data_IF_216919776345
#
_entry.id   IF_216919776345
#
_cell.length_a   1.000
_cell.length_b   1.000
_cell.length_c   1.000
_cell.angle_alpha   90.00
_cell.angle_beta   90.00
_cell.angle_gamma   90.00
#
_symmetry.space_group_name_H-M   'P 1'
#
loop_
_entity.id
_entity.type
_entity.pdbx_description
1 polymer ?
#
# COMPACT_ATOMS: atom_id res chain seq x y z
N UNK A 1 -30.57 -1.43 30.19
CA UNK A 1 -29.16 -1.58 29.94
C UNK A 1 -28.63 -1.47 28.60
N UNK A 2 -27.80 -0.98 28.09
CA UNK A 2 -27.09 -1.24 26.78
C UNK A 2 -26.90 -2.58 26.38
N UNK A 3 -27.82 -2.73 24.89
CA UNK A 3 -28.32 -3.98 24.37
C UNK A 3 -26.51 -4.02 23.27
N UNK A 4 -26.12 -5.34 22.83
CA UNK A 4 -25.39 -5.27 21.82
C UNK A 4 -25.97 -4.42 20.34
N UNK A 5 -26.93 -4.70 20.20
CA UNK A 5 -27.01 -3.67 18.93
C UNK A 5 -27.11 -2.34 19.59
N UNK A 6 -27.39 -1.74 20.09
CA UNK A 6 -27.65 -0.25 20.49
C UNK A 6 -25.84 0.22 20.44
N UNK A 7 -24.92 -0.59 21.12
CA UNK A 7 -23.54 -0.23 21.12
C UNK A 7 -22.80 -0.53 19.84
N UNK A 8 -23.23 -1.23 19.22
CA UNK A 8 -22.59 -1.45 17.59
C UNK A 8 -23.53 -0.09 16.76
N UNK A 9 -24.27 0.38 17.19
CA UNK A 9 -25.19 1.48 16.49
C UNK A 9 -24.45 2.68 16.57
N UNK A 10 -23.89 3.02 17.87
CA UNK A 10 -22.87 3.85 18.78
C UNK A 10 -21.78 3.69 18.12
N UNK A 11 -21.01 2.61 18.05
CA UNK A 11 -19.73 2.78 17.36
C UNK A 11 -19.85 3.31 16.27
N UNK A 12 -20.74 2.83 15.11
CA UNK A 12 -21.01 3.65 13.60
C UNK A 12 -21.53 4.56 13.48
N UNK A 13 -21.87 5.04 14.62
CA UNK A 13 -22.33 6.58 14.70
C UNK A 13 -21.18 7.44 15.35
N UNK A 14 -20.13 6.83 15.88
CA UNK A 14 -18.73 7.65 16.18
C UNK A 14 -17.98 9.03 15.23
N UNK A 15 -18.10 10.12 15.68
CA UNK A 15 -17.10 10.89 14.22
C UNK A 15 -16.17 10.12 13.98
N UNK A 16 -15.57 10.45 12.95
CA UNK A 16 -14.22 9.64 11.57
C UNK A 16 -13.01 10.04 12.94
N UNK A 17 -12.53 11.05 13.63
CA UNK A 17 -11.84 11.52 14.15
C UNK A 17 -11.91 10.49 15.30
N UNK A 18 -13.14 9.76 15.91
CA UNK A 18 -13.09 9.37 17.34
C UNK A 18 -12.04 7.87 17.78
N UNK A 19 -10.79 8.24 18.96
CA UNK A 19 -9.91 7.67 19.13
C UNK A 19 -10.55 6.19 19.33
N UNK A 20 -11.51 5.65 19.64
CA UNK A 20 -12.20 4.19 19.81
C UNK A 20 -12.01 4.20 18.46
N UNK A 21 -12.44 4.65 17.57
CA UNK A 21 -12.39 4.06 15.91
C UNK A 21 -10.88 3.53 15.47
N UNK A 22 -9.98 4.82 15.84
CA UNK A 22 -8.25 4.23 15.66
C UNK A 22 -8.07 3.32 16.33
N UNK A 23 -8.34 3.06 17.34
CA UNK A 23 -8.09 2.14 18.62
C UNK A 23 -8.49 0.38 18.00
N UNK A 24 -9.92 0.59 17.55
CA UNK A 24 -10.60 -0.29 16.40
C UNK A 24 -9.68 -0.64 14.98
N UNK A 25 -8.80 -0.42 14.69
CA UNK A 25 -8.58 -0.53 13.44
C UNK A 25 -8.65 0.38 12.26
N UNK A 26 -9.86 1.20 12.70
CA UNK A 26 -10.41 1.39 11.50
C UNK A 26 -9.50 2.85 10.78
N UNK A 27 -8.90 2.37 9.57
CA UNK A 27 -8.13 3.74 8.79
C UNK A 27 -8.96 4.20 7.91
N UNK A 28 -10.54 3.50 7.64
CA UNK A 28 -11.09 4.62 6.56
C UNK A 28 -11.28 5.46 6.58
N UNK A 29 -12.01 5.59 8.40
CA UNK A 29 -12.26 6.87 8.64
C UNK A 29 -11.42 7.81 8.65
N UNK A 30 -9.67 7.61 8.62
CA UNK A 30 -8.88 8.69 8.93
C UNK A 30 -9.20 9.78 7.98
N UNK A 31 -9.77 9.82 6.77
CA UNK A 31 -9.35 10.54 5.52
C UNK A 31 -10.66 11.35 5.23
N UNK A 32 -11.20 11.92 5.53
CA UNK A 32 -12.94 12.97 4.85
C UNK A 32 -12.35 12.96 3.39
N UNK A 33 -13.70 13.74 2.68
CA UNK A 33 -13.56 14.09 1.82
C UNK A 33 -12.73 15.08 1.05
N UNK A 34 -12.10 15.99 1.89
CA UNK A 34 -11.73 16.92 1.98
C UNK A 34 -9.95 16.17 1.75
N UNK A 35 -9.74 15.23 2.46
CA UNK A 35 -8.32 14.74 1.92
C UNK A 35 -8.26 14.20 1.27
N UNK A 36 -9.52 13.52 0.63
CA UNK A 36 -9.64 13.04 -0.69
C UNK A 36 -9.26 14.07 -1.96
N UNK A 37 -10.05 14.28 -1.91
CA UNK A 37 -9.98 15.83 -2.85
C UNK A 37 -8.76 16.55 -2.98
N UNK A 38 -7.54 16.94 -2.16
CA UNK A 38 -6.84 17.48 -1.52
C UNK A 38 -5.86 16.58 -2.50
N UNK A 39 -5.72 15.01 -2.02
CA UNK A 39 -5.05 14.00 -2.33
C UNK A 39 -4.99 13.74 -4.06
N UNK A 40 -6.12 13.87 -4.77
CA UNK A 40 -6.55 13.89 -6.30
C UNK A 40 -6.01 14.85 -7.02
N UNK A 41 -5.80 16.22 -6.19
CA UNK A 41 -5.81 17.46 -6.84
C UNK A 41 -3.79 17.64 -6.62
N UNK A 42 -3.04 16.74 -5.63
CA UNK A 42 -1.85 16.20 -5.46
C UNK A 42 -1.06 15.68 -6.61
N UNK A 43 -1.98 14.26 -6.69
CA UNK A 43 -1.78 13.43 -7.71
C UNK A 43 -1.71 13.57 -8.99
N UNK A 44 -2.73 14.97 -9.78
CA UNK A 44 -2.45 15.49 -10.88
C UNK A 44 -1.77 16.53 -11.28
N UNK A 45 -1.01 17.26 -10.20
CA UNK A 45 0.09 18.15 -10.08
C UNK A 45 1.15 17.63 -10.38
N UNK A 46 1.47 16.33 -9.59
CA UNK A 46 2.50 15.38 -9.64
C UNK A 46 2.66 15.40 -11.70
N UNK A 47 1.89 14.22 -11.75
CA UNK A 47 1.79 13.70 -13.51
C UNK A 47 1.52 15.32 -14.46
N UNK A 48 1.28 16.42 -13.73
CA UNK A 48 1.43 17.66 -14.91
C UNK A 48 2.85 18.17 -14.54
N UNK A 49 3.77 18.10 -13.61
CA UNK A 49 5.06 18.10 -12.92
C UNK A 49 5.93 17.35 -14.45
N UNK A 50 5.66 15.72 -13.90
CA UNK A 50 5.86 14.83 -14.66
C UNK A 50 5.86 14.67 -16.13
N UNK A 51 5.15 15.49 -16.91
CA UNK A 51 5.13 15.59 -18.07
C UNK A 51 6.01 16.49 -18.98
N UNK A 52 5.95 18.29 -18.01
CA UNK A 52 6.57 19.19 -18.58
C UNK A 52 8.12 18.60 -18.13
N UNK A 53 8.59 17.41 -17.10
CA UNK A 53 9.79 17.27 -17.38
C UNK A 53 10.55 16.12 -17.89
N UNK A 54 9.56 15.58 -18.80
CA UNK A 54 9.98 14.77 -20.00
C UNK A 54 9.12 15.28 -21.42
N UNK A 55 9.18 17.00 -21.43
CA UNK A 55 9.39 17.20 -22.45
C UNK A 55 10.35 16.82 -23.63
N UNK A 56 10.02 17.23 -24.47
CA UNK A 56 11.30 16.77 -25.28
C UNK A 56 12.51 15.60 -25.25
N UNK A 57 11.95 14.67 -23.95
CA UNK A 57 13.15 13.70 -23.42
C UNK A 57 12.24 12.56 -24.73
N UNK A 58 13.25 11.62 -24.95
CA UNK A 58 13.34 10.32 -25.93
C UNK A 58 12.57 9.09 -24.98
N UNK A 59 11.25 8.64 -25.34
CA UNK A 59 10.78 7.42 -24.36
C UNK A 59 11.32 6.66 -23.53
N UNK A 60 12.81 6.35 -24.22
CA UNK A 60 13.36 5.08 -23.37
C UNK A 60 13.91 5.83 -21.87
N UNK A 61 14.23 7.21 -22.52
CA UNK A 61 15.17 8.50 -21.06
C UNK A 61 14.17 8.69 -20.13
N UNK A 62 12.44 8.44 -20.63
CA UNK A 62 11.95 9.11 -19.44
C UNK A 62 11.82 8.91 -18.43
N UNK A 63 11.29 9.52 -17.12
CA UNK A 63 11.48 8.92 -16.00
C UNK A 63 9.74 8.18 -15.91
N UNK A 64 9.73 7.55 -14.67
CA UNK A 64 8.55 6.94 -14.53
C UNK A 64 7.64 7.81 -13.79
N UNK A 65 6.16 7.38 -14.38
CA UNK A 65 4.99 8.26 -14.02
C UNK A 65 4.90 8.04 -12.57
N UNK A 66 4.37 9.31 -11.80
CA UNK A 66 4.29 8.87 -10.57
C UNK A 66 2.67 8.20 -10.01
N UNK A 67 3.18 7.35 -8.92
CA UNK A 67 1.93 6.72 -8.49
C UNK A 67 1.48 8.16 -7.70
N UNK A 68 0.23 7.47 -7.80
CA UNK A 68 -0.71 8.28 -6.97
C UNK A 68 -0.93 8.11 -5.10
N UNK A 69 -0.91 8.98 -4.51
CA UNK A 69 -0.95 8.73 -2.89
C UNK A 69 -1.67 7.70 -2.74
N UNK A 70 -1.18 6.86 -1.97
CA UNK A 70 -2.07 5.77 -0.88
C UNK A 70 -3.15 6.35 -0.10
N UNK A 71 -4.49 5.87 -0.26
CA UNK A 71 -5.32 6.65 0.12
C UNK A 71 -5.98 5.36 1.03
N UNK A 72 -6.43 5.49 2.45
CA UNK A 72 -7.47 4.50 3.08
C UNK A 72 -8.74 4.53 2.23
N UNK A 73 -9.17 3.07 2.18
CA UNK A 73 -10.06 2.50 1.58
C UNK A 73 -9.79 1.97 0.02
N UNK A 74 -8.76 2.48 -0.25
CA UNK A 74 -8.38 2.33 -1.69
C UNK A 74 -7.33 0.66 -1.61
N UNK A 75 -7.80 -0.36 -2.17
CA UNK A 75 -6.61 -1.19 -2.39
C UNK A 75 -5.30 -0.83 -3.19
N UNK A 76 -4.71 -0.08 -2.48
CA UNK A 76 -3.26 0.29 -3.47
C UNK A 76 -2.32 -0.97 -4.00
N UNK A 77 -2.29 -0.71 -5.44
CA UNK A 77 -1.34 -1.39 -6.47
C UNK A 77 -0.44 -1.95 -6.06
N UNK A 78 0.59 -1.37 -4.94
CA UNK A 78 1.95 -1.63 -4.40
C UNK A 78 1.95 -1.72 -3.23
N UNK A 79 1.82 -3.39 -3.10
CA UNK A 79 1.71 -4.12 -1.66
C UNK A 79 3.41 -3.32 -1.28
N UNK A 80 3.62 -3.29 -0.25
CA UNK A 80 4.35 -2.73 0.35
C UNK A 80 5.88 -3.73 0.25
N UNK A 81 7.18 -3.31 -0.63
CA UNK A 81 8.01 -3.92 -0.63
C UNK A 81 8.83 -4.35 0.45
N UNK A 82 8.99 -3.81 1.39
CA UNK A 82 9.23 -3.92 2.55
C UNK A 82 8.39 -4.47 3.93
N UNK A 83 7.25 -4.84 3.22
CA UNK A 83 6.52 -5.90 4.08
C UNK A 83 6.92 -6.66 4.87
N UNK A 84 7.42 -7.28 6.16
CA UNK A 84 7.66 -8.50 6.58
C UNK A 84 7.62 -9.59 6.41
N UNK A 85 6.31 -10.13 6.03
CA UNK A 85 5.98 -11.77 5.38
C UNK A 85 6.79 -11.48 3.62
N UNK A 86 6.76 -10.14 3.04
CA UNK A 86 7.54 -10.44 1.79
C UNK A 86 8.81 -10.53 1.92
N UNK A 87 9.39 -10.11 3.10
CA UNK A 87 10.94 -10.06 3.03
C UNK A 87 10.95 -11.51 3.80
N UNK A 88 10.17 -12.15 4.66
CA UNK A 88 10.65 -13.69 4.54
C UNK A 88 10.65 -14.68 3.45
N UNK A 89 9.11 -14.83 2.84
CA UNK A 89 9.03 -15.12 1.45
C UNK A 89 10.33 -14.90 0.81
N UNK A 90 10.84 -13.90 0.41
CA UNK A 90 12.24 -13.71 -0.46
C UNK A 90 13.08 -14.60 0.00
N UNK A 91 13.50 -14.05 1.40
CA UNK A 91 14.66 -14.95 2.01
C UNK A 91 14.46 -16.13 2.13
N UNK A 92 13.06 -16.98 2.06
CA UNK A 92 12.92 -18.54 2.05
C UNK A 92 12.98 -18.71 0.88
N UNK A 93 12.66 -18.45 -0.29
CA UNK A 93 12.91 -18.68 -1.45
C UNK A 93 14.32 -18.53 -2.10
N UNK A 94 14.86 -17.70 -1.63
CA UNK A 94 16.72 -17.30 -1.51
C UNK A 94 17.29 -19.08 -0.79
N UNK A 95 16.82 -19.37 0.23
CA UNK A 95 17.36 -20.37 0.94
C UNK A 95 17.13 -21.53 -0.25
N UNK A 96 15.86 -22.28 -0.56
CA UNK A 96 15.43 -22.92 -0.86
C UNK A 96 16.61 -23.32 -2.58
N UNK A 97 16.76 -22.27 -3.13
CA UNK A 97 17.08 -21.90 -4.46
C UNK A 97 19.34 -22.20 -4.24
N UNK A 98 19.43 -21.88 -2.81
CA UNK A 98 21.04 -22.12 -2.39
C UNK A 98 20.71 -23.58 -1.79
N UNK A 99 20.25 -24.24 -1.09
CA UNK A 99 20.01 -25.87 -1.01
C UNK A 99 19.81 -26.55 -2.25
N UNK A 100 18.73 -26.02 -3.06
CA UNK A 100 18.76 -26.94 -4.47
C UNK A 100 20.06 -26.90 -5.34
N UNK A 101 21.35 -25.51 -5.04
CA UNK A 101 22.16 -25.49 -6.02
C UNK A 101 23.53 -26.66 -4.82
N UNK A 102 23.10 -26.81 -4.11
CA UNK A 102 24.17 -27.26 -3.05
C UNK A 102 23.45 -28.89 -3.15
N UNK A 103 22.73 -29.09 -3.24
CA UNK A 103 21.96 -30.69 -3.29
C UNK A 103 22.63 -31.15 -5.03
N UNK A 104 22.26 -30.48 -6.14
CA UNK A 104 22.86 -30.27 -7.10
C UNK A 104 24.55 -30.65 -7.50
N UNK A 105 24.98 -29.62 -6.62
CA UNK A 105 26.63 -29.54 -6.89
C UNK A 105 26.90 -31.21 -5.98
N UNK A 106 26.44 -31.58 -4.83
CA UNK A 106 26.33 -33.27 -4.11
C UNK A 106 25.79 -34.40 -5.18
N UNK A 107 24.91 -34.27 -6.45
CA UNK A 107 25.03 -35.04 -7.00
C UNK A 107 23.80 -35.50 -6.68
N UNK A 108 22.67 -35.20 -5.77
CA UNK A 108 22.14 -35.80 -4.42
C UNK A 108 20.37 -35.41 -5.47
N UNK A 109 20.53 -34.55 -6.63
CA UNK A 109 19.39 -34.39 -7.67
C UNK A 109 19.77 -34.02 -9.24
N UNK A 110 19.75 -34.66 -9.84
CA UNK A 110 19.90 -33.95 -11.47
C UNK A 110 19.06 -33.20 -12.14
#
# INVERSE_FOLDING_TARGET
MLTWRELGVYLRQLPPGARTRLAAGDKDGLWGLAEHLQALTIDELRVANWQRSNEGVKESKQSKRPAPVPRPGTKSKQADKNSPERIARRNAAKRRAAERRTAIARGEIA
#
